data_IF_115956237819
#
_entry.id   IF_115956237819
#
_cell.length_a   1.000
_cell.length_b   1.000
_cell.length_c   1.000
_cell.angle_alpha   90.00
_cell.angle_beta   90.00
_cell.angle_gamma   90.00
#
_symmetry.space_group_name_H-M   'P 1'
#
loop_
_entity.id
_entity.type
_entity.pdbx_description
1 polymer ?
#
# COMPACT_ATOMS: atom_id res chain seq x y z
N UNK A 1 -5.93 18.07 35.48
CA UNK A 1 -6.08 18.10 34.17
C UNK A 1 -4.91 17.79 33.02
N UNK A 2 -4.91 17.05 33.12
CA UNK A 2 -3.55 16.43 31.88
C UNK A 2 -4.00 16.50 30.40
N UNK A 3 -3.85 17.38 29.88
CA UNK A 3 -3.59 18.36 28.42
C UNK A 3 -2.90 17.11 27.38
N UNK A 4 -3.82 15.97 26.95
CA UNK A 4 -3.54 15.70 25.64
C UNK A 4 -3.32 16.49 24.22
N UNK A 5 -1.84 16.64 24.30
CA UNK A 5 -1.76 17.42 22.73
C UNK A 5 -1.37 16.03 21.51
N UNK A 6 -2.51 16.00 20.88
CA UNK A 6 -2.33 15.47 19.45
C UNK A 6 -1.69 16.35 18.39
N UNK A 7 -0.67 15.84 18.57
CA UNK A 7 0.49 16.62 17.34
C UNK A 7 0.11 15.79 15.94
N UNK A 8 -0.21 16.48 14.93
CA UNK A 8 -0.70 15.88 13.49
C UNK A 8 0.93 15.72 12.97
N UNK A 9 1.26 14.52 13.16
CA UNK A 9 2.66 13.48 12.28
C UNK A 9 2.23 13.94 10.80
N UNK A 10 3.14 13.96 10.09
CA UNK A 10 3.13 14.40 8.59
C UNK A 10 3.04 12.64 8.14
N UNK A 11 1.99 12.33 7.36
CA UNK A 11 1.69 11.51 6.78
C UNK A 11 2.20 11.50 5.59
N UNK A 12 3.37 11.07 5.62
CA UNK A 12 3.84 10.64 4.28
C UNK A 12 3.37 9.65 3.36
N UNK A 13 2.79 9.49 2.44
CA UNK A 13 2.15 8.14 1.19
C UNK A 13 3.17 7.52 1.26
N UNK A 14 3.30 6.73 1.74
CA UNK A 14 4.12 5.50 0.84
C UNK A 14 3.96 5.01 -0.36
N UNK A 15 4.78 4.99 -1.45
CA UNK A 15 4.88 4.58 -2.30
C UNK A 15 5.03 3.04 -2.76
N UNK A 16 3.91 2.63 -2.65
CA UNK A 16 3.77 0.87 -3.13
C UNK A 16 4.20 0.34 -4.17
N UNK A 17 5.27 -0.38 -4.63
CA UNK A 17 5.90 -0.71 -5.82
C UNK A 17 5.34 -2.10 -5.77
N UNK A 18 4.71 -2.31 -6.94
CA UNK A 18 4.45 -4.01 -7.52
C UNK A 18 6.22 -4.66 -8.01
N UNK A 19 5.96 -5.91 -7.12
CA UNK A 19 6.71 -6.29 -7.98
C UNK A 19 6.76 -6.79 -9.65
N UNK A 20 7.89 -6.82 -10.18
CA UNK A 20 8.02 -7.61 -11.87
C UNK A 20 7.63 -9.35 -11.75
N UNK A 21 6.77 -9.27 -12.79
CA UNK A 21 6.21 -10.89 -13.14
C UNK A 21 7.31 -11.79 -13.21
N UNK A 22 7.59 -12.40 -12.80
CA UNK A 22 8.65 -13.63 -13.41
C UNK A 22 8.72 -14.09 -14.93
N UNK A 23 9.49 -14.49 -15.59
CA UNK A 23 9.65 -15.19 -16.73
C UNK A 23 9.53 -16.54 -16.85
N UNK A 24 8.55 -17.15 -17.65
CA UNK A 24 8.47 -18.03 -17.86
C UNK A 24 8.58 -18.74 -19.58
N UNK A 25 9.47 -18.87 -19.86
CA UNK A 25 9.55 -19.88 -21.28
C UNK A 25 8.92 -20.47 -22.15
N UNK A 26 8.22 -20.50 -23.31
CA UNK A 26 7.15 -21.03 -24.20
C UNK A 26 7.93 -22.57 -24.50
N UNK A 27 9.10 -22.19 -24.29
CA UNK A 27 10.16 -23.66 -24.83
C UNK A 27 10.23 -24.79 -23.35
N UNK A 28 9.08 -25.72 -23.23
CA UNK A 28 9.57 -26.92 -22.30
C UNK A 28 11.12 -27.24 -22.01
N UNK A 29 11.98 -27.44 -23.23
CA UNK A 29 13.54 -27.60 -22.52
C UNK A 29 14.20 -26.73 -21.80
N UNK A 30 13.83 -25.10 -22.45
CA UNK A 30 14.56 -24.00 -21.49
C UNK A 30 14.28 -23.78 -19.96
N UNK A 31 12.64 -24.50 -20.06
CA UNK A 31 12.02 -23.96 -18.59
C UNK A 31 12.73 -25.57 -17.73
N UNK A 32 12.96 -26.50 -18.45
CA UNK A 32 13.87 -27.56 -17.60
C UNK A 32 15.25 -27.23 -16.86
N UNK A 33 16.02 -26.62 -18.25
CA UNK A 33 17.13 -25.93 -18.37
C UNK A 33 17.77 -25.19 -16.98
N UNK A 34 16.66 -24.57 -16.65
CA UNK A 34 16.50 -23.28 -16.15
C UNK A 34 15.74 -23.33 -15.21
N UNK A 35 14.98 -24.56 -14.49
CA UNK A 35 13.92 -24.61 -13.65
C UNK A 35 14.43 -24.23 -11.80
N UNK A 36 15.17 -24.37 -11.59
CA UNK A 36 15.95 -24.10 -10.22
C UNK A 36 16.01 -22.20 -10.36
N UNK A 37 15.99 -21.97 -11.05
CA UNK A 37 16.37 -20.00 -11.32
C UNK A 37 14.76 -19.60 -11.51
N UNK A 38 14.26 -20.36 -12.64
CA UNK A 38 13.31 -19.69 -12.75
C UNK A 38 12.02 -19.80 -11.12
N UNK A 39 12.37 -20.94 -10.68
CA UNK A 39 11.67 -21.51 -9.57
C UNK A 39 11.85 -20.40 -8.47
N UNK A 40 13.50 -20.16 -8.15
CA UNK A 40 13.65 -19.05 -7.33
C UNK A 40 12.67 -17.32 -7.22
N UNK A 41 12.46 -16.75 -8.84
CA UNK A 41 12.15 -15.80 -9.18
C UNK A 41 10.82 -15.71 -8.87
N UNK A 42 9.90 -17.05 -9.13
CA UNK A 42 8.70 -17.49 -8.35
C UNK A 42 8.07 -16.81 -7.25
N UNK A 43 8.93 -17.84 -6.46
CA UNK A 43 9.46 -17.78 -5.08
C UNK A 43 9.11 -16.23 -4.20
N UNK A 44 10.60 -15.61 -5.00
CA UNK A 44 10.85 -14.51 -4.62
C UNK A 44 9.00 -13.21 -4.86
N UNK A 45 8.84 -13.35 -6.14
CA UNK A 45 7.77 -12.82 -6.07
C UNK A 45 6.32 -12.96 -5.58
N UNK A 46 6.23 -14.11 -5.02
CA UNK A 46 5.59 -14.20 -4.43
C UNK A 46 5.17 -13.60 -2.56
N UNK A 47 6.77 -13.73 -2.15
CA UNK A 47 7.09 -12.67 -1.33
C UNK A 47 6.75 -11.03 -1.34
N UNK A 48 7.74 -10.84 -2.67
CA UNK A 48 7.14 -9.51 -2.53
C UNK A 48 6.18 -9.17 -3.27
N UNK A 49 4.87 -9.39 -3.87
CA UNK A 49 3.90 -9.53 -3.64
C UNK A 49 2.77 -9.26 -2.32
N UNK A 50 3.46 -9.56 -1.24
CA UNK A 50 2.85 -9.86 -0.09
C UNK A 50 3.27 -8.66 1.02
N UNK A 51 4.42 -8.25 0.29
CA UNK A 51 4.94 -6.93 1.27
C UNK A 51 4.11 -5.92 0.21
N UNK A 52 4.01 -5.76 -1.15
CA UNK A 52 3.09 -5.02 -1.93
C UNK A 52 1.92 -5.25 -1.50
N UNK A 53 1.15 -5.50 -1.01
CA UNK A 53 -0.22 -5.92 -0.24
C UNK A 53 -0.45 -5.08 0.49
N UNK A 54 0.77 -5.22 1.69
CA UNK A 54 0.92 -5.37 2.87
C UNK A 54 0.62 -2.99 2.54
N UNK A 55 1.59 -3.22 2.31
CA UNK A 55 1.86 -1.56 1.69
C UNK A 55 0.36 -0.65 1.21
N UNK A 56 0.00 -1.44 0.28
CA UNK A 56 -1.86 -1.09 -0.23
C UNK A 56 -2.43 -1.04 0.69
N UNK A 57 -2.64 -1.82 1.89
CA UNK A 57 -3.35 -1.68 2.76
C UNK A 57 -3.38 -0.56 4.18
N UNK A 58 -2.28 -0.94 4.15
CA UNK A 58 -1.75 0.32 4.95
C UNK A 58 -2.11 1.79 4.24
N UNK A 59 -1.70 2.29 3.00
CA UNK A 59 -2.14 2.97 2.19
C UNK A 59 -3.52 3.56 2.17
N UNK A 60 -4.48 2.74 1.88
CA UNK A 60 -6.37 2.95 1.83
C UNK A 60 -6.31 3.10 3.50
N UNK A 61 -5.89 2.40 4.50
CA UNK A 61 -6.35 2.76 6.32
C UNK A 61 -5.86 4.44 5.73
N UNK A 62 -4.73 4.62 5.95
CA UNK A 62 -4.16 6.24 6.55
C UNK A 62 -5.55 7.11 5.31
N UNK A 63 -5.58 6.57 4.04
CA UNK A 63 -6.48 7.64 2.73
C UNK A 63 -7.69 7.58 4.08
N UNK A 64 -8.62 6.64 4.24
CA UNK A 64 -10.08 6.30 4.89
C UNK A 64 -9.97 7.55 6.07
N UNK A 65 -8.57 7.79 6.63
CA UNK A 65 -8.64 8.37 8.04
C UNK A 65 -8.72 9.59 7.80
N UNK A 66 -7.47 9.92 7.05
CA UNK A 66 -7.69 11.59 6.07
C UNK A 66 -9.24 11.58 5.57
N UNK A 67 -9.56 11.17 5.25
CA UNK A 67 -10.87 11.74 4.33
C UNK A 67 -12.14 11.83 5.41
N UNK A 68 -12.54 10.55 6.59
CA UNK A 68 -13.00 11.09 7.32
C UNK A 68 -12.59 12.38 8.48
N UNK A 69 -11.49 12.91 8.93
CA UNK A 69 -11.17 14.34 9.00
C UNK A 69 -11.55 15.23 8.32
N UNK A 70 -11.00 15.25 7.34
CA UNK A 70 -11.45 16.43 6.33
C UNK A 70 -12.69 16.39 6.04
N UNK A 71 -13.84 15.22 6.30
CA UNK A 71 -15.07 15.36 6.29
C UNK A 71 -15.58 15.87 7.45
N UNK A 72 -15.42 15.69 8.26
CA UNK A 72 -16.25 16.38 10.18
C UNK A 72 -15.22 17.56 9.93
N UNK A 73 -14.44 17.94 9.40
CA UNK A 73 -13.44 19.50 9.37
C UNK A 73 -14.65 20.22 8.20
N UNK A 74 -15.12 20.01 7.25
CA UNK A 74 -16.05 20.52 6.28
C UNK A 74 -17.34 20.80 6.90
N UNK A 75 -17.76 19.37 7.59
CA UNK A 75 -19.18 19.64 8.43
C UNK A 75 -19.27 20.87 9.36
N UNK A 76 -18.17 20.94 10.26
CA UNK A 76 -17.78 21.90 10.76
C UNK A 76 -18.01 23.41 10.51
N UNK A 77 -17.18 23.51 8.99
CA UNK A 77 -17.24 24.53 8.47
C UNK A 77 -18.66 25.09 7.56
N UNK A 78 -19.76 23.87 7.44
CA UNK A 78 -21.20 24.32 6.97
C UNK A 78 -21.32 24.68 7.91
N UNK A 79 -21.51 24.61 9.25
CA UNK A 79 -21.92 24.78 10.49
C UNK A 79 -21.87 26.28 10.61
N UNK A 80 -20.81 26.79 10.76
CA UNK A 80 -19.88 28.08 10.78
C UNK A 80 -20.52 29.05 9.86
N UNK A 81 -20.72 28.43 7.97
CA UNK A 81 -21.48 29.59 7.35
C UNK A 81 -22.74 29.48 7.33
N UNK A 82 -23.56 28.41 7.55
CA UNK A 82 -24.47 28.38 7.39
C UNK A 82 -25.79 29.43 8.75
N UNK A 83 -26.42 30.16 8.27
CA UNK A 83 -27.51 30.83 9.08
C UNK A 83 -28.49 30.10 9.16
#
# INVERSE_FOLDING_TARGET
MALLICVPGPVLAESCFAPVRPFLPSDSQAARDYADIIRGDFEDYIQDIQSYFRCLDGERARAFEEAREVSEDYGRFLQLVGD
#
